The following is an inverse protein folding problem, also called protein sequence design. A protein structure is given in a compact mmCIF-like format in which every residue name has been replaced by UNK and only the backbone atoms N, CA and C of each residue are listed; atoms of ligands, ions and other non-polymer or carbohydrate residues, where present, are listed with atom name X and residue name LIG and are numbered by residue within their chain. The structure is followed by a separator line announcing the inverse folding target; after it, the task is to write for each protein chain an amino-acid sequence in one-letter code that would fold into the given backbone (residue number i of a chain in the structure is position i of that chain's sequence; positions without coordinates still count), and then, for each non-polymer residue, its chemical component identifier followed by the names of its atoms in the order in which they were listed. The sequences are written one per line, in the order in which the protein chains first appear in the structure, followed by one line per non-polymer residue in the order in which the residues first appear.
data_IF_021869781542
#
_entry.id   IF_021869781542
#
_cell.length_a   1.000
_cell.length_b   1.000
_cell.length_c   1.000
_cell.angle_alpha   90.00
_cell.angle_beta   90.00
_cell.angle_gamma   90.00
#
_symmetry.space_group_name_H-M   'P 1'
#
loop_
_entity.id
_entity.type
_entity.pdbx_description
1 polymer ?
#
# COMPACT_ATOMS: atom_id res chain seq x y z
N UNK A 1 16.48 4.23 -15.34
CA UNK A 1 15.23 2.85 -16.03
C UNK A 1 14.95 3.17 -17.08
N UNK A 2 15.57 3.80 -18.53
CA UNK A 2 15.56 3.64 -19.71
C UNK A 2 16.25 2.62 -20.48
N UNK A 3 17.39 1.80 -19.51
CA UNK A 3 17.89 0.87 -20.20
C UNK A 3 17.15 -0.71 -19.73
N UNK A 4 16.84 -0.02 -18.34
CA UNK A 4 15.77 -1.93 -18.12
C UNK A 4 14.55 -1.69 -19.12
N UNK A 5 14.02 -0.84 -19.31
CA UNK A 5 12.78 -0.56 -20.27
C UNK A 5 13.01 -1.58 -21.49
N UNK A 6 14.49 -0.71 -22.34
CA UNK A 6 14.82 -1.46 -23.65
C UNK A 6 15.72 -3.40 -23.43
N UNK A 7 15.89 -3.30 -22.37
CA UNK A 7 16.25 -4.59 -21.61
C UNK A 7 15.31 -5.66 -21.73
N UNK A 8 14.13 -5.54 -21.01
CA UNK A 8 12.63 -6.04 -21.08
C UNK A 8 11.80 -6.54 -22.54
N UNK A 9 12.10 -4.83 -23.31
CA UNK A 9 11.70 -5.13 -24.61
C UNK A 9 12.34 -6.25 -25.22
N UNK A 10 13.77 -6.38 -25.16
CA UNK A 10 14.17 -7.14 -26.07
C UNK A 10 14.50 -8.71 -25.69
N UNK A 11 14.14 -9.00 -24.40
CA UNK A 11 13.30 -10.37 -23.79
C UNK A 11 12.33 -10.96 -24.37
N UNK A 12 11.50 -10.02 -24.97
CA UNK A 12 9.98 -10.39 -25.70
C UNK A 12 10.32 -10.69 -27.46
N UNK A 13 11.55 -10.15 -27.57
CA UNK A 13 11.90 -10.53 -28.89
C UNK A 13 13.00 -11.71 -29.27
N UNK A 14 13.43 -11.95 -27.92
CA UNK A 14 14.75 -13.30 -27.95
C UNK A 14 14.45 -14.79 -27.29
N UNK A 15 12.91 -14.56 -26.07
CA UNK A 15 12.78 -15.83 -25.40
C UNK A 15 11.46 -15.64 -25.55
N UNK A 16 11.14 -16.90 -25.98
CA UNK A 16 10.24 -17.66 -26.89
C UNK A 16 8.70 -17.64 -25.67
N UNK A 17 9.09 -18.07 -24.66
CA UNK A 17 8.24 -18.08 -23.54
C UNK A 17 8.26 -16.77 -22.49
N UNK A 18 8.48 -15.29 -23.04
CA UNK A 18 8.33 -14.28 -22.71
C UNK A 18 7.46 -13.10 -23.00
N UNK A 19 6.25 -13.06 -22.82
CA UNK A 19 5.17 -12.66 -23.33
C UNK A 19 5.39 -11.02 -23.03
N UNK A 20 4.78 -10.16 -24.35
CA UNK A 20 4.49 -8.78 -24.21
C UNK A 20 4.11 -8.42 -22.80
N UNK A 21 3.02 -9.06 -22.39
CA UNK A 21 2.00 -8.93 -21.03
C UNK A 21 3.08 -9.04 -20.28
N UNK A 22 4.18 -10.00 -20.28
CA UNK A 22 5.15 -10.19 -19.29
C UNK A 22 5.81 -8.73 -18.70
N UNK A 23 6.46 -9.03 -19.83
CA UNK A 23 7.50 -7.33 -20.26
C UNK A 23 6.97 -5.79 -19.19
N UNK A 24 5.27 -6.04 -19.69
CA UNK A 24 4.43 -4.33 -19.20
C UNK A 24 4.13 -4.51 -17.86
N UNK A 25 4.15 -6.41 -17.24
CA UNK A 25 4.13 -6.45 -15.71
C UNK A 25 5.40 -6.34 -14.93
N UNK A 26 6.72 -6.64 -15.63
CA UNK A 26 7.50 -6.17 -15.26
C UNK A 26 8.20 -4.81 -14.96
N UNK A 27 7.82 -4.27 -16.52
CA UNK A 27 8.54 -2.40 -16.18
C UNK A 27 7.46 -1.81 -15.69
N UNK A 28 6.16 -2.40 -15.08
CA UNK A 28 5.35 -1.96 -14.09
C UNK A 28 5.66 -1.59 -12.90
N UNK A 29 6.09 -2.93 -12.27
CA UNK A 29 6.94 -3.51 -10.77
C UNK A 29 8.10 -2.59 -10.38
N UNK A 30 9.17 -2.48 -11.67
CA UNK A 30 10.07 -1.59 -11.47
C UNK A 30 9.57 0.01 -11.51
N UNK A 31 8.76 0.25 -11.98
CA UNK A 31 8.44 1.76 -12.29
C UNK A 31 8.24 2.09 -10.69
N UNK A 32 6.94 1.30 -10.14
CA UNK A 32 6.61 1.12 -8.95
C UNK A 32 7.67 1.37 -8.05
N UNK A 33 8.52 0.51 -8.25
CA UNK A 33 9.39 0.24 -7.04
C UNK A 33 10.60 1.45 -7.06
N UNK A 34 10.70 2.01 -8.05
CA UNK A 34 11.37 3.05 -8.53
C UNK A 34 11.02 4.81 -7.74
N UNK A 35 9.34 4.77 -8.01
CA UNK A 35 8.98 5.75 -7.32
C UNK A 35 9.04 5.69 -5.68
N UNK A 36 8.44 4.35 -5.34
CA UNK A 36 8.45 4.15 -3.53
C UNK A 36 9.80 4.04 -3.15
N UNK A 37 11.01 3.66 -3.58
CA UNK A 37 12.69 4.30 -3.53
C UNK A 37 12.89 5.64 -3.54
N UNK A 38 12.37 6.49 -4.31
CA UNK A 38 12.92 8.22 -4.25
C UNK A 38 11.79 8.64 -3.72
N UNK A 39 10.78 8.33 -3.10
CA UNK A 39 9.59 8.73 -2.67
C UNK A 39 10.28 8.66 -0.90
N UNK A 40 10.11 6.98 -0.94
CA UNK A 40 10.97 6.91 0.78
C UNK A 40 12.64 7.57 0.96
N UNK A 41 13.07 7.48 -0.08
CA UNK A 41 14.41 8.85 0.37
C UNK A 41 14.08 10.15 0.37
N UNK A 42 13.16 10.28 -0.36
CA UNK A 42 12.73 11.93 0.35
C UNK A 42 12.02 12.03 1.48
N UNK A 43 11.71 11.05 2.12
CA UNK A 43 10.53 11.25 3.08
C UNK A 43 11.76 10.77 4.53
N UNK A 44 13.08 10.06 4.03
CA UNK A 44 13.88 9.73 5.08
C UNK A 44 14.53 11.28 5.72
N UNK A 45 15.01 12.48 4.66
CA UNK A 45 15.38 13.15 5.22
C UNK A 45 15.03 13.96 5.88
N UNK A 46 13.59 13.68 5.85
CA UNK A 46 12.64 14.17 7.11
C UNK A 46 12.34 12.84 7.95
N UNK A 47 12.95 12.65 8.73
CA UNK A 47 12.85 11.41 9.61
C UNK A 47 11.53 11.18 10.28
N UNK A 48 11.28 12.45 10.63
CA UNK A 48 9.84 12.56 11.44
C UNK A 48 8.69 12.45 10.64
N UNK A 49 8.43 12.02 9.80
CA UNK A 49 7.34 12.20 9.02
C UNK A 49 7.46 10.46 8.06
N UNK A 50 8.57 9.65 8.85
CA UNK A 50 8.70 8.20 8.27
C UNK A 50 7.35 7.72 9.66
N UNK A 51 8.05 7.91 11.14
CA UNK A 51 6.96 7.17 11.98
C UNK A 51 5.52 7.65 11.88
N UNK A 52 5.20 8.87 10.92
CA UNK A 52 3.91 9.36 10.42
C UNK A 52 3.30 8.16 9.80
N UNK A 53 4.30 7.93 8.95
CA UNK A 53 3.41 6.62 7.84
C UNK A 53 3.64 5.21 8.45
N UNK A 54 4.38 4.76 9.50
CA UNK A 54 4.34 3.70 9.93
C UNK A 54 3.54 3.31 11.05
N UNK A 55 2.97 4.39 11.95
CA UNK A 55 1.79 4.28 12.66
C UNK A 55 0.92 4.50 12.00
N UNK A 56 0.77 5.35 10.37
CA UNK A 56 -0.43 5.30 10.29
C UNK A 56 -1.01 3.56 9.69
N UNK A 57 0.31 2.88 8.99
CA UNK A 57 -0.03 1.74 8.55
C UNK A 57 0.03 0.77 9.48
N UNK A 58 0.18 0.78 10.42
CA UNK A 58 -0.02 -0.27 11.32
C UNK A 58 -0.96 -0.29 12.18
N UNK A 59 -1.45 1.09 12.66
CA UNK A 59 -2.16 1.73 12.66
C UNK A 59 -4.08 1.15 12.33
N UNK A 60 -4.31 1.06 11.04
CA UNK A 60 -5.06 0.69 9.98
C UNK A 60 -5.30 -1.00 9.82
N UNK A 61 -3.88 -1.36 9.59
CA UNK A 61 -3.95 -2.80 9.55
C UNK A 61 -4.71 -3.49 11.02
N UNK A 62 -4.10 -3.05 11.85
CA UNK A 62 -4.39 -3.43 13.44
C UNK A 62 -6.08 -3.29 13.84
N UNK A 63 -6.32 -1.91 13.10
CA UNK A 63 -7.82 -0.62 13.14
C UNK A 63 -8.69 -2.01 12.87
N UNK A 64 -8.26 -2.33 11.40
CA UNK A 64 -9.64 -3.18 10.51
C UNK A 64 -9.59 -4.48 10.73
N UNK A 65 -8.53 -5.09 11.51
CA UNK A 65 -8.90 -6.55 11.83
C UNK A 65 -9.62 -6.10 12.99
N UNK A 66 -9.35 -6.04 14.27
CA UNK A 66 -10.45 -5.47 15.52
C UNK A 66 -11.68 -5.50 14.90
N UNK A 67 -11.97 -4.16 14.19
CA UNK A 67 -13.34 -3.81 13.91
C UNK A 67 -13.73 -4.76 12.71
N UNK A 68 -13.17 -5.34 12.02
CA UNK A 68 -13.42 -6.06 11.18
C UNK A 68 -13.98 -7.57 11.50
N UNK A 69 -13.07 -8.09 12.75
CA UNK A 69 -13.60 -9.26 13.97
C UNK A 69 -14.56 -8.95 14.63
N UNK A 70 -15.16 -7.92 15.30
CA UNK A 70 -16.04 -7.51 16.24
C UNK A 70 -17.33 -6.94 15.57
N UNK A 71 -17.22 -6.50 14.70
CA UNK A 71 -18.84 -5.79 14.58
C UNK A 71 -18.48 -5.97 12.62
N UNK A 72 -17.84 -6.77 12.00
CA UNK A 72 -17.54 -6.81 10.29
C UNK A 72 -18.93 -7.55 9.81
N UNK A 73 -20.05 -7.12 9.09
CA UNK A 73 -21.18 -7.61 8.49
C UNK A 73 -21.19 -7.50 7.03
N UNK A 74 -20.44 -6.52 5.75
CA UNK A 74 -20.39 -5.99 5.13
C UNK A 74 -19.28 -6.89 4.77
N UNK A 75 -19.31 -7.64 3.69
CA UNK A 75 -18.17 -7.97 2.80
C UNK A 75 -17.99 -6.61 1.86
N UNK A 76 -16.91 -6.53 1.57
CA UNK A 76 -16.11 -5.67 0.74
C UNK A 76 -16.53 -6.46 -0.96
N UNK A 77 -15.44 -7.39 -0.88
CA UNK A 77 -15.12 -8.14 -1.77
C UNK A 77 -14.68 -9.60 -1.98
N UNK A 78 -15.65 -10.32 -1.78
CA UNK A 78 -15.50 -11.92 -1.18
C UNK A 78 -14.76 -12.85 -2.02
N UNK A 79 -14.84 -11.98 -3.57
CA UNK A 79 -14.23 -12.92 -4.47
C UNK A 79 -12.60 -12.98 -4.41
N UNK A 80 -11.88 -11.38 -4.14
CA UNK A 80 -10.67 -11.00 -3.53
C UNK A 80 -9.83 -11.40 -2.13
N UNK A 81 -10.96 -10.74 -1.28
CA UNK A 81 -10.70 -11.16 -0.10
C UNK A 81 -11.67 -11.32 1.29
N UNK A 82 -12.94 -12.50 1.25
CA UNK A 82 -13.50 -12.80 2.10
C UNK A 82 -13.23 -12.42 3.18
N UNK A 83 -12.29 -12.37 4.09
CA UNK A 83 -11.70 -11.90 5.61
C UNK A 83 -12.34 -10.21 5.54
N UNK A 84 -12.16 -9.53 4.21
CA UNK A 84 -12.45 -8.17 4.84
C UNK A 84 -13.54 -7.15 4.83
N UNK A 85 -14.18 -6.52 5.46
CA UNK A 85 -15.40 -5.68 5.67
C UNK A 85 -15.29 -3.99 5.39
N UNK A 86 -16.82 -3.35 5.32
CA UNK A 86 -16.83 -2.31 4.99
C UNK A 86 -16.26 -1.58 6.71
N UNK A 87 -17.03 -1.96 7.44
CA UNK A 87 -16.70 -1.85 8.82
C UNK A 87 -15.05 -2.21 9.33
N UNK A 88 -14.80 -3.06 8.92
CA UNK A 88 -13.37 -2.78 8.92
C UNK A 88 -12.85 -1.86 8.29
N UNK A 89 -12.85 -1.83 7.27
CA UNK A 89 -11.56 -0.89 6.23
C UNK A 89 -12.58 1.05 6.88
N UNK A 90 -13.29 1.23 7.22
CA UNK A 90 -13.76 2.44 8.14
C UNK A 90 -13.15 2.05 9.53
N UNK A 91 -12.90 1.36 10.64
CA UNK A 91 -12.34 0.94 11.31
C UNK A 91 -10.54 1.33 11.42
N UNK A 92 -10.34 0.98 9.94
CA UNK A 92 -8.94 0.80 10.20
C UNK A 92 -8.34 2.31 9.52
N UNK A 93 -9.03 3.23 8.51
CA UNK A 93 -8.47 4.60 8.21
C UNK A 93 -8.84 5.16 9.86
N UNK A 94 -10.04 4.82 10.63
CA UNK A 94 -10.01 5.80 11.92
C UNK A 94 -8.96 5.53 13.08
N UNK A 95 -8.50 4.05 13.18
CA UNK A 95 -7.48 3.90 13.93
C UNK A 95 -5.82 4.38 13.89
N UNK A 96 -5.93 3.72 12.26
CA UNK A 96 -4.72 4.30 11.40
C UNK A 96 -4.41 6.12 11.67
N UNK A 97 -5.30 6.52 11.10
CA UNK A 97 -5.44 8.46 11.30
C UNK A 97 -5.58 8.83 13.12
N UNK A 98 -6.02 8.03 13.98
CA UNK A 98 -5.88 8.64 15.31
C UNK A 98 -4.27 8.28 15.16
N UNK A 99 -3.82 7.27 15.32
CA UNK A 99 -2.62 6.69 15.69
C UNK A 99 -1.56 7.50 15.42
N UNK A 100 -1.82 8.30 14.08
CA UNK A 100 -0.29 8.71 12.87
C UNK A 100 -0.76 10.02 13.34
N UNK A 101 -1.83 10.71 13.77
CA UNK A 101 -1.72 12.19 14.35
C UNK A 101 -1.65 12.36 15.75
N UNK A 102 -1.79 11.39 17.09
CA UNK A 102 -1.43 11.21 17.64
C UNK A 102 0.78 11.65 17.99
N UNK A 103 1.20 10.76 17.44
CA UNK A 103 2.43 10.31 16.86
C UNK A 103 2.91 11.80 16.12
N UNK A 104 2.56 12.40 15.05
CA UNK A 104 2.64 13.56 14.37
C UNK A 104 2.53 14.69 15.08
N UNK A 105 1.55 14.87 15.84
CA UNK A 105 1.61 15.88 16.55
C UNK A 105 2.85 16.07 18.12
N UNK A 106 3.35 14.60 18.40
CA UNK A 106 3.89 14.79 19.64
C UNK A 106 5.43 14.77 18.99
N UNK A 107 5.55 14.51 17.77
CA UNK A 107 6.90 14.37 16.96
C UNK A 107 7.54 15.09 16.48
N UNK A 108 6.79 15.69 15.03
CA UNK A 108 6.72 16.68 14.31
C UNK A 108 6.49 18.09 14.69
N UNK A 109 7.84 18.44 14.73
CA UNK A 109 7.87 20.37 14.81
C UNK A 109 7.53 20.97 13.52
N UNK A 110 7.00 22.35 13.54
CA UNK A 110 6.81 22.32 12.31
C UNK A 110 5.99 22.32 11.32
N UNK A 111 5.10 21.43 11.38
CA UNK A 111 4.39 21.16 10.12
C UNK A 111 3.66 22.52 10.18
N UNK A 112 2.84 22.20 8.40
CA UNK A 112 1.47 22.90 8.16
C UNK A 112 0.53 21.68 8.65
N UNK A 113 -0.32 22.43 9.50
CA UNK A 113 -1.49 21.25 10.38
C UNK A 113 -2.43 20.76 9.25
N UNK A 114 -2.80 21.55 7.94
CA UNK A 114 -3.55 21.44 7.39
C UNK A 114 -3.10 19.96 6.71
N UNK A 115 -1.92 19.93 6.28
CA UNK A 115 -0.59 19.20 5.78
C UNK A 115 -0.80 17.92 6.47
N UNK A 116 -0.37 18.14 7.42
CA UNK A 116 -0.05 16.96 8.28
C UNK A 116 -1.65 15.97 8.18
N UNK A 117 -2.44 17.02 8.78
CA UNK A 117 -3.80 16.12 9.03
C UNK A 117 -4.14 15.33 7.98
N UNK A 118 -4.41 15.94 6.69
CA UNK A 118 -4.35 15.42 5.27
C UNK A 118 -3.81 14.06 5.23
N UNK A 119 -2.12 14.10 5.66
CA UNK A 119 -1.78 12.97 5.55
C UNK A 119 -1.74 12.02 6.25
N UNK A 120 -2.03 11.78 7.77
CA UNK A 120 -2.43 10.92 8.66
C UNK A 120 -4.23 10.46 8.09
N UNK A 121 -4.82 11.40 7.35
CA UNK A 121 -5.66 10.84 6.93
C UNK A 121 -5.94 9.89 5.50
N UNK A 122 -4.82 10.20 4.50
CA UNK A 122 -4.66 9.44 3.11
C UNK A 122 -3.76 8.29 3.64
N UNK A 123 -2.99 8.37 4.37
CA UNK A 123 -2.29 7.28 4.34
C UNK A 123 -2.45 5.97 4.95
N UNK A 124 -3.28 6.25 6.05
CA UNK A 124 -4.55 4.56 6.25
C UNK A 124 -5.05 3.96 5.11
N UNK A 125 -6.15 5.14 4.72
CA UNK A 125 -6.78 5.07 3.69
C UNK A 125 -6.37 4.09 2.40
N UNK A 126 -4.84 4.68 1.89
CA UNK A 126 -4.06 4.02 0.50
C UNK A 126 -4.00 3.08 1.25
N UNK A 127 -3.32 2.32 2.49
CA UNK A 127 -2.46 1.22 3.05
C UNK A 127 -3.78 0.27 2.75
N UNK A 128 -4.87 0.49 2.95
CA UNK A 128 -6.03 -0.22 2.96
C UNK A 128 -6.42 -0.63 1.50
N UNK A 129 -6.13 0.54 1.00
CA UNK A 129 -6.67 -0.01 -0.43
C UNK A 129 -5.30 -0.92 -1.61
N UNK A 130 -4.04 -0.42 -0.75
CA UNK A 130 -2.87 -1.56 -1.36
C UNK A 130 -2.83 -2.54 -0.93
N UNK A 131 -3.47 -2.96 0.15
CA UNK A 131 -3.89 -4.30 0.05
C UNK A 131 -4.97 -5.43 -0.30
N UNK A 132 -6.04 -4.21 -0.56
CA UNK A 132 -6.62 -4.95 -1.63
C UNK A 132 -6.28 -5.23 -3.03
N UNK A 133 -5.37 -4.23 -3.53
CA UNK A 133 -4.72 -4.26 -4.66
C UNK A 133 -4.37 -5.54 -4.82
N UNK A 134 -3.11 -5.78 -3.76
CA UNK A 134 -2.20 -7.24 -3.77
C UNK A 134 -2.55 -7.92 -3.58
N UNK A 135 -3.82 -8.39 -2.83
CA UNK A 135 -4.86 -9.85 -2.85
C UNK A 135 -5.37 -9.64 -4.15
N UNK A 136 -6.20 -8.79 -4.84
CA UNK A 136 -6.58 -8.82 -6.37
C UNK A 136 -5.54 -9.73 -7.21
N UNK A 137 -4.33 -9.05 -6.88
CA UNK A 137 -3.12 -9.62 -8.21
C UNK A 137 -3.15 -11.31 -7.94
N UNK A 138 -3.21 -11.70 -6.33
CA UNK A 138 -2.71 -12.78 -5.72
C UNK A 138 -4.03 -13.66 -6.47
N UNK A 139 -5.16 -13.21 -6.60
CA UNK A 139 -6.28 -13.91 -7.23
C UNK A 139 -6.28 -14.05 -8.57
N UNK A 140 -5.79 -13.13 -9.16
CA UNK A 140 -5.63 -13.20 -10.94
C UNK A 140 -4.61 -14.33 -10.83
N UNK A 141 -3.25 -13.93 -10.17
CA UNK A 141 -2.58 -15.51 -10.74
C UNK A 141 -2.80 -16.66 -9.68
N UNK A 142 -4.47 -17.09 -9.43
CA UNK A 142 -4.47 -18.18 -8.30
C UNK A 142 -3.41 -18.37 -7.43
N UNK A 143 -2.95 -17.41 -6.70
CA UNK A 143 -1.62 -17.85 -5.78
C UNK A 143 -2.62 -17.19 -4.86
N UNK A 144 -2.71 -17.82 -3.70
CA UNK A 144 -3.17 -17.28 -2.09
C UNK A 144 -1.57 -16.41 -1.43
N UNK A 145 -0.57 -17.44 -1.42
CA UNK A 145 1.10 -16.73 -0.80
C UNK A 145 1.76 -16.87 -2.01
N UNK A 146 2.71 -15.86 -1.91
CA UNK A 146 3.85 -15.77 -2.61
C UNK A 146 5.18 -17.35 -2.36
N UNK A 147 4.89 -17.64 -1.30
CA UNK A 147 5.90 -18.28 -0.42
C UNK A 147 5.53 -20.05 -0.66
N UNK A 148 4.70 -20.40 -1.61
CA UNK A 148 4.46 -21.82 -2.00
C UNK A 148 5.14 -22.15 -3.42
#
# INVERSE_FOLDING_TARGET
MTLIVVFLWSLVVFVENFSIIDAFVCISYVTIFSLVYHAVGQIANVHQYLWTIVFATYGSDTGAYFVGRAIGKHKMNPRISPKKSWEGFAGGIVFGFVLSFVVSFSYVSNLNPVLNTFLCLVCPATAELGDLCFSAIKRHFAVKDFSN
#
